data_IF_593488215032
#
_entry.id   IF_593488215032
#
_cell.length_a   1.000
_cell.length_b   1.000
_cell.length_c   1.000
_cell.angle_alpha   90.00
_cell.angle_beta   90.00
_cell.angle_gamma   90.00
#
_symmetry.space_group_name_H-M   'P 1'
#
loop_
_entity.id
_entity.type
_entity.pdbx_description
1 polymer ?
#
# COMPACT_ATOMS: atom_id res chain seq x y z
N UNK A 1 -7.50 4.31 -2.75
CA UNK A 1 -7.97 5.66 -2.94
C UNK A 1 -8.22 5.79 -4.38
N UNK A 2 -9.19 6.82 -4.62
CA UNK A 2 -9.55 7.30 -5.76
C UNK A 2 -9.21 8.77 -6.16
N UNK A 3 -9.04 9.09 -7.09
CA UNK A 3 -8.88 10.48 -7.90
C UNK A 3 -9.35 11.22 -8.86
N UNK A 4 -9.76 11.89 -9.53
CA UNK A 4 -9.86 12.53 -11.01
C UNK A 4 -9.41 14.20 -10.73
N UNK A 5 -9.52 14.33 -12.04
CA UNK A 5 -8.44 15.63 -12.65
C UNK A 5 -10.01 16.80 -12.70
N UNK A 6 -9.69 17.80 -12.01
CA UNK A 6 -10.67 18.51 -11.80
C UNK A 6 -10.24 20.50 -11.99
N UNK A 7 -10.31 20.99 -13.29
CA UNK A 7 -9.82 22.11 -13.90
C UNK A 7 -7.86 22.07 -14.04
N UNK A 8 -7.18 20.78 -14.11
CA UNK A 8 -6.04 20.59 -14.34
C UNK A 8 -5.23 20.13 -13.10
N UNK A 9 -5.98 19.85 -11.92
CA UNK A 9 -5.36 19.73 -10.36
C UNK A 9 -6.21 18.13 -10.30
N UNK A 10 -5.61 17.58 -9.34
CA UNK A 10 -5.80 16.18 -8.78
C UNK A 10 -6.99 16.35 -7.37
N UNK A 11 -8.02 15.92 -7.53
CA UNK A 11 -8.80 16.15 -6.70
C UNK A 11 -9.23 14.69 -6.38
N UNK A 12 -9.05 14.46 -4.76
CA UNK A 12 -9.55 13.08 -4.15
C UNK A 12 -10.80 12.94 -4.48
N UNK A 13 -11.60 11.52 -4.38
CA UNK A 13 -12.75 11.62 -4.40
C UNK A 13 -12.49 10.91 -2.86
N UNK A 14 -13.90 11.29 -2.14
CA UNK A 14 -14.24 10.83 -0.74
C UNK A 14 -14.75 9.68 -0.99
N UNK A 15 -14.71 8.73 0.08
CA UNK A 15 -15.53 7.38 0.54
C UNK A 15 -16.60 7.76 0.88
N UNK A 16 -17.86 6.90 -0.09
CA UNK A 16 -19.17 6.92 0.41
C UNK A 16 -19.49 6.66 1.85
N UNK A 17 -18.45 5.83 2.38
CA UNK A 17 -18.96 4.75 3.57
C UNK A 17 -18.35 5.63 4.67
N UNK A 18 -17.48 7.62 4.62
CA UNK A 18 -17.43 8.44 5.25
C UNK A 18 -16.50 8.49 6.59
N UNK A 19 -15.86 7.18 7.09
CA UNK A 19 -15.14 7.74 8.40
C UNK A 19 -14.24 7.27 8.50
N UNK A 20 -13.07 6.84 7.91
CA UNK A 20 -11.55 6.04 7.70
C UNK A 20 -11.22 7.56 7.35
N UNK A 21 -9.85 7.98 8.06
CA UNK A 21 -9.80 8.52 7.96
C UNK A 21 -10.16 10.23 7.27
N UNK A 22 -10.90 10.58 8.14
CA UNK A 22 -11.63 11.85 7.29
C UNK A 22 -12.05 11.35 5.89
N UNK A 23 -12.84 10.36 6.03
CA UNK A 23 -13.35 9.78 4.30
C UNK A 23 -12.70 9.63 3.29
N UNK A 24 -11.63 9.59 3.42
CA UNK A 24 -10.57 9.83 2.30
C UNK A 24 -9.82 8.00 1.74
N UNK A 25 -9.73 7.28 2.45
CA UNK A 25 -9.55 6.17 2.61
C UNK A 25 -10.72 5.14 2.36
N UNK A 26 -10.27 4.13 1.68
CA UNK A 26 -11.34 2.94 0.99
C UNK A 26 -10.30 1.48 1.48
N UNK A 27 -10.88 1.26 2.81
CA UNK A 27 -10.36 -0.69 2.94
C UNK A 27 -10.63 -1.57 1.73
N UNK A 28 -9.57 -2.03 1.41
CA UNK A 28 -9.35 -3.18 0.74
C UNK A 28 -9.78 -4.74 1.21
N UNK A 29 -10.88 -4.34 1.78
CA UNK A 29 -11.70 -5.57 2.67
C UNK A 29 -13.20 -6.12 1.61
N UNK A 30 -13.15 -7.73 1.69
CA UNK A 30 -14.27 -8.06 0.87
C UNK A 30 -14.50 -8.62 2.02
N UNK A 31 -15.99 -9.39 2.48
CA UNK A 31 -16.14 -10.14 2.87
C UNK A 31 -17.70 -10.75 2.22
N UNK A 32 -18.26 -11.60 2.73
CA UNK A 32 -19.73 -12.39 2.07
C UNK A 32 -20.19 -12.59 3.58
N UNK A 33 -21.25 -12.24 3.41
CA UNK A 33 -22.79 -12.30 4.93
C UNK A 33 -23.33 -14.35 4.80
N UNK A 34 -23.69 -15.02 6.03
CA UNK A 34 -24.29 -15.87 6.13
C UNK A 34 -24.96 -16.02 4.68
N UNK A 35 -25.80 -15.13 4.16
CA UNK A 35 -26.83 -15.38 2.98
C UNK A 35 -26.20 -15.46 1.70
N UNK A 36 -24.78 -15.19 1.31
CA UNK A 36 -23.81 -14.98 0.44
C UNK A 36 -23.90 -13.56 0.09
N UNK A 37 -24.23 -12.98 0.55
CA UNK A 37 -24.65 -10.93 0.06
C UNK A 37 -22.57 -10.54 -0.20
N UNK A 38 -22.24 -10.20 -0.52
CA UNK A 38 -20.82 -9.87 -0.86
C UNK A 38 -21.04 -7.69 -0.07
N UNK A 39 -19.96 -7.46 0.46
CA UNK A 39 -19.94 -6.38 0.93
C UNK A 39 -18.61 -6.23 1.29
N UNK A 40 -17.93 -4.58 0.94
CA UNK A 40 -16.70 -4.26 0.12
C UNK A 40 -16.59 -2.47 0.91
N UNK A 41 -15.03 -2.84 1.44
CA UNK A 41 -14.97 -1.71 2.24
C UNK A 41 -14.73 -1.68 3.78
N UNK A 42 -14.94 -0.42 4.32
CA UNK A 42 -15.99 0.01 5.72
C UNK A 42 -16.92 -1.12 6.62
N UNK A 43 -17.94 -1.29 5.55
CA UNK A 43 -18.88 -2.65 5.98
C UNK A 43 -17.78 -3.70 6.28
N UNK A 44 -17.49 -4.29 5.39
CA UNK A 44 -16.83 -5.94 5.47
C UNK A 44 -15.55 -5.84 6.67
N UNK A 45 -15.10 -4.26 6.79
CA UNK A 45 -13.93 -4.33 7.82
C UNK A 45 -14.38 -4.77 9.34
N UNK A 46 -15.23 -3.87 9.38
CA UNK A 46 -16.12 -3.70 10.76
C UNK A 46 -16.75 -4.92 11.32
N UNK A 47 -17.45 -5.78 10.29
CA UNK A 47 -17.89 -7.01 10.87
C UNK A 47 -17.09 -8.28 10.61
N UNK A 48 -15.75 -8.25 10.25
CA UNK A 48 -14.63 -8.85 10.23
C UNK A 48 -14.12 -9.76 11.74
N UNK A 49 -14.20 -9.15 13.03
CA UNK A 49 -14.40 -9.82 13.80
C UNK A 49 -15.72 -11.33 14.02
N UNK A 50 -16.64 -11.09 13.25
CA UNK A 50 -17.77 -11.47 13.44
C UNK A 50 -18.24 -12.95 12.60
N UNK A 51 -17.36 -12.47 11.54
CA UNK A 51 -17.05 -13.13 9.89
C UNK A 51 -15.61 -13.26 10.22
N UNK A 52 -14.67 -13.74 10.63
CA UNK A 52 -13.25 -13.62 9.69
C UNK A 52 -13.25 -15.01 8.84
N UNK A 53 -13.93 -16.09 8.72
CA UNK A 53 -13.77 -17.24 8.10
C UNK A 53 -14.07 -16.16 6.43
N UNK A 54 -14.84 -15.60 6.31
CA UNK A 54 -15.45 -15.13 5.75
C UNK A 54 -15.09 -13.78 4.58
N UNK A 55 -13.82 -13.21 6.01
CA UNK A 55 -13.55 -11.86 5.67
C UNK A 55 -12.14 -11.78 4.74
N UNK A 56 -11.95 -11.40 3.51
CA UNK A 56 -10.27 -11.14 3.06
C UNK A 56 -10.16 -10.07 2.92
N UNK A 57 -8.98 -9.97 3.78
CA UNK A 57 -7.92 -8.79 3.99
C UNK A 57 -6.49 -9.53 2.87
N UNK A 58 -5.69 -8.17 2.69
CA UNK A 58 -4.40 -8.01 2.25
C UNK A 58 -4.26 -8.97 0.69
N UNK A 59 -5.10 -9.05 0.04
CA UNK A 59 -5.44 -9.70 -1.16
C UNK A 59 -4.23 -9.34 -2.20
N UNK A 60 -3.87 -7.82 -1.63
CA UNK A 60 -2.96 -7.42 -3.03
C UNK A 60 -2.01 -7.92 -2.68
N UNK A 61 -1.38 -8.64 -1.88
CA UNK A 61 0.09 -9.49 -1.47
C UNK A 61 0.04 -10.80 -1.94
N UNK A 62 -1.38 -10.71 -3.08
CA UNK A 62 -1.28 -12.88 -3.24
C UNK A 62 -1.80 -12.57 -5.01
N UNK A 63 -1.77 -11.60 -5.46
CA UNK A 63 -1.72 -10.83 -7.30
C UNK A 63 -0.78 -11.68 -8.20
N UNK A 64 -1.29 -12.07 -9.14
CA UNK A 64 -0.24 -12.87 -9.58
C UNK A 64 0.26 -14.55 -9.40
N UNK A 65 -0.25 -15.00 -8.29
CA UNK A 65 -0.08 -16.20 -7.81
C UNK A 65 -1.51 -17.01 -8.26
N UNK A 66 -1.14 -18.31 -7.58
CA UNK A 66 -2.22 -19.09 -8.12
C UNK A 66 -2.80 -19.57 -6.55
N UNK A 67 -2.59 -18.29 -5.87
CA UNK A 67 -3.85 -18.73 -4.51
C UNK A 67 -5.38 -18.57 -4.83
N UNK A 68 -6.20 -19.28 -4.06
CA UNK A 68 -7.49 -19.03 -4.00
C UNK A 68 -8.06 -19.38 -3.00
N UNK A 69 -9.07 -18.14 -2.51
CA UNK A 69 -9.64 -18.23 -1.22
C UNK A 69 -10.94 -18.99 -1.69
N UNK A 70 -11.55 -19.66 -0.33
CA UNK A 70 -13.02 -20.10 -0.76
C UNK A 70 -13.80 -19.93 0.10
N UNK A 71 -14.45 -19.35 -0.36
CA UNK A 71 -16.05 -18.56 0.27
C UNK A 71 -16.81 -19.83 0.19
N UNK A 72 -17.35 -20.08 1.22
CA UNK A 72 -18.72 -21.53 0.78
C UNK A 72 -18.77 -22.77 -0.39
N UNK A 73 -18.86 -22.85 -1.20
CA UNK A 73 -18.56 -23.71 -2.18
C UNK A 73 -17.89 -22.90 -3.31
N UNK A 74 -17.56 -22.04 -3.37
CA UNK A 74 -16.78 -21.26 -4.62
C UNK A 74 -15.42 -20.69 -3.96
N UNK A 75 -14.63 -20.44 -5.20
CA UNK A 75 -13.38 -20.05 -5.18
C UNK A 75 -13.10 -19.30 -6.01
N UNK A 76 -12.27 -18.22 -5.59
CA UNK A 76 -11.96 -16.98 -6.13
C UNK A 76 -10.48 -16.58 -6.47
N UNK A 77 -10.18 -16.09 -7.45
CA UNK A 77 -8.55 -15.88 -7.51
C UNK A 77 -8.25 -14.59 -7.16
N UNK A 78 -7.10 -14.33 -6.43
CA UNK A 78 -6.77 -12.29 -6.10
C UNK A 78 -7.28 -11.68 -7.14
N UNK A 79 -7.21 -11.89 -8.47
CA UNK A 79 -7.80 -10.89 -9.23
C UNK A 79 -9.28 -10.49 -9.25
N UNK A 80 -10.17 -11.88 -9.11
CA UNK A 80 -11.82 -11.63 -8.46
C UNK A 80 -11.83 -11.08 -7.31
N UNK A 81 -11.07 -10.84 -6.52
CA UNK A 81 -11.04 -10.38 -4.64
C UNK A 81 -10.89 -8.92 -4.83
N UNK A 82 -10.06 -8.40 -5.97
CA UNK A 82 -9.79 -7.17 -6.41
C UNK A 82 -10.39 -6.40 -7.13
N UNK A 83 -10.91 -7.11 -8.21
CA UNK A 83 -12.34 -6.76 -9.27
C UNK A 83 -12.95 -6.12 -8.07
N UNK A 84 -13.76 -7.10 -7.33
CA UNK A 84 -14.77 -6.55 -6.15
C UNK A 84 -14.36 -5.44 -5.49
N UNK A 85 -13.51 -5.14 -5.56
CA UNK A 85 -12.70 -3.65 -4.80
C UNK A 85 -13.18 -2.71 -5.81
N UNK A 86 -12.50 -3.05 -7.20
CA UNK A 86 -12.55 -2.08 -8.05
C UNK A 86 -13.69 -1.52 -8.43
N UNK A 87 -14.89 -2.38 -8.41
CA UNK A 87 -16.05 -2.63 -8.64
C UNK A 87 -16.92 -1.53 -7.65
N UNK A 88 -16.39 -1.49 -6.32
CA UNK A 88 -16.95 -0.49 -5.73
C UNK A 88 -16.60 0.35 -5.64
N UNK A 89 -15.39 1.10 -5.49
CA UNK A 89 -14.53 2.19 -6.13
C UNK A 89 -15.11 2.90 -7.06
N UNK A 90 -15.37 2.22 -8.43
CA UNK A 90 -16.03 2.60 -9.11
C UNK A 90 -17.27 2.86 -9.15
N UNK A 91 -18.55 2.27 -8.87
CA UNK A 91 -19.47 2.82 -8.45
C UNK A 91 -19.95 4.12 -7.04
N UNK A 92 -18.49 4.16 -5.76
CA UNK A 92 -18.75 5.31 -5.52
C UNK A 92 -18.59 6.32 -6.08
N UNK A 93 -17.22 6.27 -7.17
CA UNK A 93 -16.81 7.66 -8.25
C UNK A 93 -17.58 7.88 -8.66
N UNK A 94 -18.70 7.16 -9.74
CA UNK A 94 -19.85 7.50 -10.73
C UNK A 94 -21.35 8.21 -9.65
N UNK A 95 -21.08 7.52 -8.63
CA UNK A 95 -22.77 8.28 -7.98
C UNK A 95 -21.71 9.61 -7.42
N UNK A 96 -20.60 9.76 -7.26
CA UNK A 96 -19.74 11.23 -6.88
C UNK A 96 -20.01 12.14 -7.94
N UNK A 97 -19.41 11.70 -9.12
CA UNK A 97 -19.57 12.49 -10.13
C UNK A 97 -20.50 12.71 -10.64
N UNK A 98 -21.64 11.92 -11.05
CA UNK A 98 -22.60 11.92 -11.84
C UNK A 98 -22.11 11.40 -13.12
N UNK A 99 -21.57 10.93 -13.62
CA UNK A 99 -20.73 10.17 -14.98
C UNK A 99 -20.13 9.04 -14.82
N UNK A 100 -20.74 8.41 -15.50
CA UNK A 100 -20.23 6.76 -15.94
C UNK A 100 -18.74 6.66 -16.47
N UNK A 101 -18.25 5.63 -15.20
CA UNK A 101 -16.55 5.44 -15.50
C UNK A 101 -16.16 4.27 -16.72
N UNK A 102 -15.09 4.99 -17.85
CA UNK A 102 -15.14 3.53 -18.47
C UNK A 102 -14.03 3.27 -18.26
N UNK A 103 -12.55 4.31 -18.03
CA UNK A 103 -11.26 4.21 -17.95
C UNK A 103 -10.55 4.36 -16.48
N UNK A 104 -9.34 3.77 -16.59
CA UNK A 104 -9.26 3.98 -14.71
C UNK A 104 -7.39 4.18 -15.55
N UNK A 105 -6.58 4.60 -14.74
CA UNK A 105 -5.32 4.79 -14.28
C UNK A 105 -5.15 4.09 -13.36
N UNK A 106 -4.53 2.99 -12.99
CA UNK A 106 -4.31 1.90 -11.80
C UNK A 106 -2.73 2.35 -11.20
N UNK A 107 -2.51 2.39 -10.10
CA UNK A 107 -1.31 2.38 -9.45
C UNK A 107 -0.72 0.97 -8.70
N UNK A 108 0.40 0.66 -9.04
CA UNK A 108 0.83 -0.81 -8.40
C UNK A 108 2.36 -0.55 -8.26
N UNK A 109 2.45 -1.46 -7.00
CA UNK A 109 4.15 -1.08 -5.94
C UNK A 109 5.41 -1.54 -7.53
N UNK A 110 6.11 -0.50 -6.77
CA UNK A 110 6.84 -0.45 -8.36
C UNK A 110 7.83 -1.58 -8.56
N UNK A 111 8.22 -2.40 -7.27
CA UNK A 111 8.47 -3.61 -7.44
C UNK A 111 8.01 -4.95 -7.68
N UNK A 112 6.46 -4.64 -8.17
CA UNK A 112 5.46 -5.87 -8.98
C UNK A 112 6.27 -6.64 -9.88
N UNK A 113 6.32 -7.47 -10.27
CA UNK A 113 6.70 -8.09 -11.60
C UNK A 113 5.32 -8.31 -12.46
N UNK A 114 5.77 -9.02 -13.83
CA UNK A 114 4.92 -8.58 -14.92
C UNK A 114 3.44 -9.33 -14.52
N UNK A 115 3.39 -10.67 -13.91
CA UNK A 115 2.00 -11.59 -13.16
C UNK A 115 1.36 -10.80 -12.51
N UNK A 116 1.86 -9.70 -11.52
CA UNK A 116 1.15 -9.10 -10.64
C UNK A 116 0.53 -7.91 -11.26
N UNK A 117 1.44 -7.32 -12.41
CA UNK A 117 0.66 -6.15 -13.07
C UNK A 117 -0.08 -7.13 -14.23
N UNK A 118 -0.12 -7.53 -14.69
CA UNK A 118 -1.02 -8.54 -15.69
C UNK A 118 -2.51 -8.54 -15.44
N UNK A 119 -1.95 -9.24 -13.30
CA UNK A 119 -3.27 -9.82 -12.51
C UNK A 119 -3.94 -8.27 -12.04
N UNK A 120 -3.23 -7.13 -12.00
CA UNK A 120 -3.99 -6.09 -11.79
C UNK A 120 -5.07 -5.18 -12.79
N UNK A 121 -4.24 -5.42 -13.97
CA UNK A 121 -5.13 -5.27 -14.90
C UNK A 121 -6.34 -5.99 -15.37
N UNK A 122 -6.26 -7.09 -14.92
CA UNK A 122 -7.30 -8.32 -14.93
C UNK A 122 -8.45 -7.98 -14.55
N UNK A 123 -7.44 -7.60 -12.84
CA UNK A 123 -9.12 -6.86 -11.92
C UNK A 123 -9.41 -5.77 -12.49
N UNK A 124 -9.14 -5.01 -13.16
CA UNK A 124 -9.71 -3.80 -13.83
C UNK A 124 -10.86 -4.66 -15.06
N UNK A 125 -10.20 -5.08 -15.62
CA UNK A 125 -11.38 -5.59 -17.03
C UNK A 125 -12.05 -6.35 -16.19
N UNK A 126 -12.27 -7.65 -15.36
CA UNK A 126 -13.65 -7.86 -14.29
C UNK A 126 -14.10 -7.01 -13.56
N UNK A 127 -13.26 -5.73 -13.12
CA UNK A 127 -14.42 -4.43 -12.81
C UNK A 127 -15.50 -4.03 -13.53
N UNK A 128 -14.94 -4.12 -14.78
CA UNK A 128 -15.83 -3.27 -15.78
C UNK A 128 -15.21 -1.86 -16.33
N UNK A 129 -13.61 -1.63 -16.11
CA UNK A 129 -13.11 -0.53 -16.49
C UNK A 129 -11.93 -1.32 -17.54
N UNK A 130 -11.50 0.00 -18.68
CA UNK A 130 -10.36 -0.13 -19.60
C UNK A 130 -9.75 0.72 -19.21
N UNK A 131 -8.39 -0.20 -17.74
CA UNK A 131 -7.32 0.25 -17.58
C UNK A 131 -6.21 0.73 -19.00
N UNK A 132 -6.21 1.93 -18.69
CA UNK A 132 -5.46 2.81 -20.21
C UNK A 132 -4.23 2.86 -19.60
N UNK A 133 -3.92 2.58 -18.34
CA UNK A 133 -2.12 2.75 -17.91
C UNK A 133 -1.88 2.05 -16.46
N UNK A 134 -1.44 1.15 -16.36
CA UNK A 134 -0.31 1.06 -15.02
C UNK A 134 0.73 1.84 -14.82
N UNK A 135 0.51 2.51 -13.51
CA UNK A 135 1.97 3.40 -13.21
C UNK A 135 2.67 3.09 -11.49
N UNK A 136 3.19 2.99 -11.51
CA UNK A 136 4.36 2.67 -10.15
C UNK A 136 4.26 3.34 -9.01
N UNK A 137 3.47 2.98 -7.94
CA UNK A 137 3.14 3.97 -7.02
C UNK A 137 4.06 5.46 -6.33
N UNK A 138 5.46 5.10 -6.39
CA UNK A 138 6.03 6.33 -6.20
C UNK A 138 6.39 7.00 -6.98
N UNK A 139 6.30 6.63 -8.60
CA UNK A 139 6.36 7.56 -9.47
C UNK A 139 4.90 8.49 -9.66
N UNK A 140 3.84 7.84 -9.45
CA UNK A 140 2.60 8.65 -9.25
C UNK A 140 2.89 9.47 -8.00
N UNK A 141 3.07 9.18 -6.86
CA UNK A 141 3.48 10.33 -6.04
C UNK A 141 4.74 11.39 -6.00
N UNK A 142 5.47 11.21 -7.00
CA UNK A 142 6.21 11.94 -7.51
C UNK A 142 6.29 12.63 -8.37
N UNK A 143 5.10 12.49 -9.43
CA UNK A 143 4.08 13.36 -10.31
C UNK A 143 2.83 14.35 -9.49
N UNK A 144 2.59 13.89 -8.82
CA UNK A 144 1.88 14.79 -7.76
C UNK A 144 2.69 15.59 -6.76
N UNK A 145 3.99 15.50 -6.23
CA UNK A 145 4.91 16.46 -6.03
C UNK A 145 5.30 17.31 -6.55
N UNK A 146 6.04 16.58 -7.86
CA UNK A 146 6.57 17.88 -8.81
C UNK A 146 5.82 18.63 -9.68
N UNK A 147 4.16 18.61 -9.81
CA UNK A 147 3.45 18.85 -10.67
C UNK A 147 3.58 20.75 -11.01
N UNK A 148 4.07 21.06 -9.57
CA UNK A 148 4.35 22.61 -9.69
C UNK A 148 5.29 22.74 -9.17
N UNK A 149 6.87 22.07 -9.41
CA UNK A 149 8.26 22.40 -9.35
C UNK A 149 8.50 22.50 -10.04
N UNK A 150 9.94 23.66 -10.22
CA UNK A 150 10.81 24.18 -11.15
C UNK A 150 11.95 23.60 -11.10
N UNK A 151 12.63 23.57 -11.75
CA UNK A 151 13.87 22.95 -11.67
C UNK A 151 14.52 21.85 -11.62
N UNK A 152 15.57 21.64 -11.86
CA UNK A 152 15.98 20.04 -11.52
C UNK A 152 16.39 19.28 -10.24
N UNK A 153 16.13 18.46 -10.03
CA UNK A 153 16.07 17.81 -8.59
C UNK A 153 16.68 16.07 -8.60
N UNK A 154 17.14 15.60 -8.10
CA UNK A 154 17.52 14.51 -7.92
C UNK A 154 16.50 13.57 -6.68
N UNK A 155 15.55 12.90 -6.21
CA UNK A 155 14.70 12.38 -6.01
C UNK A 155 14.46 11.06 -5.00
N UNK A 156 14.75 11.20 -3.93
CA UNK A 156 14.21 9.68 -3.37
C UNK A 156 12.72 9.45 -3.17
N UNK A 157 11.80 8.79 -3.71
CA UNK A 157 10.75 8.32 -3.24
C UNK A 157 10.56 6.74 -2.26
N UNK A 158 10.43 7.04 -1.02
CA UNK A 158 9.83 5.97 -0.07
C UNK A 158 9.01 5.89 0.23
N UNK A 159 7.77 4.52 -0.66
CA UNK A 159 6.64 4.21 -0.36
C UNK A 159 6.51 2.80 0.86
N UNK A 160 6.80 3.40 1.85
CA UNK A 160 5.44 2.32 2.94
C UNK A 160 4.33 2.36 2.92
N UNK A 161 4.04 1.13 2.32
CA UNK A 161 2.44 0.94 2.24
C UNK A 161 1.74 0.26 3.96
N UNK A 162 0.91 -0.36 3.49
CA UNK A 162 0.34 -1.32 4.28
C UNK A 162 1.12 -2.62 4.38
N UNK A 163 1.49 -3.14 2.97
CA UNK A 163 1.50 -4.33 1.95
C UNK A 163 2.97 -4.86 1.62
N UNK A 164 3.43 -3.55 1.19
CA UNK A 164 4.89 -3.13 0.65
C UNK A 164 5.71 -2.25 0.88
N UNK A 165 7.33 -1.94 0.31
CA UNK A 165 7.89 -1.10 0.84
C UNK A 165 8.54 -1.10 -0.41
N UNK A 166 8.82 0.09 -0.94
CA UNK A 166 9.28 0.52 -2.62
C UNK A 166 10.11 1.69 -2.10
N UNK A 167 11.52 1.40 -2.94
CA UNK A 167 12.31 3.05 -2.96
C UNK A 167 12.42 2.93 -4.55
N UNK A 168 12.41 4.37 -4.43
CA UNK A 168 12.68 4.92 -6.24
C UNK A 168 13.56 5.74 -5.98
N UNK A 169 14.62 6.02 -6.65
CA UNK A 169 15.14 7.16 -7.18
C UNK A 169 15.09 7.78 -8.41
N UNK A 170 14.84 9.06 -8.57
CA UNK A 170 14.59 9.68 -9.83
C UNK A 170 15.11 10.83 -9.94
N UNK A 171 15.21 11.74 -11.16
CA UNK A 171 15.28 12.87 -11.77
C UNK A 171 14.45 13.51 -12.08
N UNK A 172 14.09 14.82 -11.72
CA UNK A 172 13.09 15.80 -12.50
C UNK A 172 13.70 16.98 -12.78
N UNK A 173 12.92 17.32 -13.83
CA UNK A 173 13.36 18.48 -14.34
C UNK A 173 12.54 18.65 -15.38
N UNK A 174 11.40 19.98 -14.93
CA UNK A 174 10.91 20.86 -15.87
C UNK A 174 9.50 19.86 -16.55
N UNK A 175 9.12 18.89 -15.74
CA UNK A 175 8.05 18.21 -16.26
C UNK A 175 8.42 16.81 -16.89
N UNK A 176 10.16 16.56 -16.79
CA UNK A 176 10.41 15.18 -17.19
C UNK A 176 10.74 14.82 -15.25
N UNK A 177 9.87 13.32 -15.52
CA UNK A 177 10.39 12.56 -14.45
C UNK A 177 11.05 11.26 -15.17
N UNK A 178 12.24 11.29 -14.73
CA UNK A 178 13.47 10.15 -15.27
C UNK A 178 13.73 9.47 -13.92
N UNK A 179 12.94 7.59 -13.96
CA UNK A 179 13.56 7.11 -13.00
C UNK A 179 14.96 6.52 -13.21
N UNK A 180 15.36 6.55 -12.14
CA UNK A 180 16.80 6.00 -12.92
C UNK A 180 17.07 4.52 -11.77
N UNK A 181 16.84 4.47 -10.45
CA UNK A 181 16.57 2.97 -10.27
C UNK A 181 15.43 2.63 -9.75
N UNK A 182 14.68 1.34 -9.14
CA UNK A 182 13.72 1.05 -8.26
C UNK A 182 14.26 -0.47 -7.41
N UNK A 183 13.88 -0.45 -6.12
CA UNK A 183 13.72 -1.52 -5.05
C UNK A 183 13.03 -1.74 -4.31
N UNK A 184 12.61 -2.81 -3.47
CA UNK A 184 11.54 -2.65 -2.99
C UNK A 184 11.23 -4.26 -2.66
N UNK A 185 10.29 -4.76 -1.38
CA UNK A 185 10.05 -6.01 -0.77
C UNK A 185 8.30 -5.57 -0.76
N UNK A 186 7.76 -6.72 -1.60
CA UNK A 186 6.49 -7.12 -1.65
C UNK A 186 5.61 -7.46 -1.07
N UNK A 187 6.71 -7.98 0.50
CA UNK A 187 5.58 -8.81 1.76
C UNK A 187 6.01 -7.76 2.90
N UNK A 188 6.70 -6.72 2.73
CA UNK A 188 6.97 -5.46 4.00
C UNK A 188 6.65 -4.15 4.30
N UNK A 189 6.02 -3.85 5.04
CA UNK A 189 4.82 -2.65 5.47
C UNK A 189 4.16 -2.73 6.79
N UNK A 190 3.46 -1.74 6.97
CA UNK A 190 2.19 -1.47 8.39
C UNK A 190 1.65 -2.56 8.61
N UNK A 191 1.51 -3.68 8.05
CA UNK A 191 0.97 -4.84 8.60
C UNK A 191 1.78 -5.84 8.98
N UNK A 192 3.16 -5.69 8.58
CA UNK A 192 4.17 -6.97 9.22
C UNK A 192 4.18 -5.57 10.83
N UNK A 193 4.54 -4.90 11.29
CA UNK A 193 4.02 -3.49 12.38
C UNK A 193 2.96 -4.43 13.20
N UNK A 194 1.63 -4.60 12.53
CA UNK A 194 0.52 -4.73 12.81
C UNK A 194 0.71 -6.07 13.96
N UNK A 195 1.06 -7.37 12.92
CA UNK A 195 1.13 -8.49 13.71
C UNK A 195 2.04 -9.01 14.58
N UNK A 196 3.71 -7.57 14.39
CA UNK A 196 4.05 -7.81 15.44
C UNK A 196 4.11 -7.15 17.33
N UNK A 197 3.09 -6.37 17.09
CA UNK A 197 2.12 -5.93 17.83
C UNK A 197 1.39 -6.40 18.55
N UNK A 198 0.94 -7.71 17.99
CA UNK A 198 -0.61 -8.42 18.14
C UNK A 198 0.55 -9.88 18.81
N UNK A 199 1.63 -10.12 17.73
CA UNK A 199 2.42 -11.29 19.25
C UNK A 199 2.55 -10.90 20.28
N UNK A 200 3.06 -9.74 21.03
CA UNK A 200 3.62 -8.70 21.61
C UNK A 200 1.82 -9.15 22.81
N UNK A 201 1.03 -8.56 22.08
CA UNK A 201 0.03 -8.57 23.06
C UNK A 201 -0.44 -10.00 23.51
N UNK A 202 -0.10 -10.93 22.67
CA UNK A 202 -0.86 -12.31 22.54
C UNK A 202 0.30 -12.91 23.48
N UNK A 203 1.41 -12.91 23.30
CA UNK A 203 2.57 -13.06 24.62
C UNK A 203 2.35 -12.92 26.02
N UNK A 204 1.71 -11.26 25.75
CA UNK A 204 1.63 -11.41 26.97
C UNK A 204 0.34 -11.35 28.28
N UNK A 205 -0.67 -12.24 27.05
CA UNK A 205 -2.08 -12.63 27.64
C UNK A 205 -1.67 -14.42 27.96
N UNK A 206 -0.87 -14.54 27.41
CA UNK A 206 0.12 -15.86 27.45
C UNK A 206 0.18 -16.08 28.80
N UNK A 207 1.43 -15.22 29.01
CA UNK A 207 1.74 -15.24 30.41
C UNK A 207 1.56 -15.40 31.59
N UNK A 208 0.31 -14.23 31.75
CA UNK A 208 -0.58 -13.92 32.42
C UNK A 208 -2.06 -15.65 32.61
N UNK A 209 -2.20 -15.73 31.25
CA UNK A 209 -3.81 -16.61 31.24
C UNK A 209 -3.67 -18.00 31.31
N UNK A 210 -2.25 -18.59 31.06
CA UNK A 210 -2.05 -19.41 29.89
C UNK A 210 -2.33 -20.00 28.79
N UNK A 211 -2.96 -18.82 27.97
CA UNK A 211 -4.12 -19.07 26.85
C UNK A 211 -3.50 -18.20 25.70
N UNK A 212 -3.69 -19.02 24.83
CA UNK A 212 -2.79 -17.96 23.36
C UNK A 212 -3.90 -17.48 22.12
N UNK A 213 -3.87 -16.36 22.52
CA UNK A 213 -5.09 -15.95 21.47
C UNK A 213 -5.15 -15.78 20.42
N UNK A 214 -4.12 -16.42 19.94
CA UNK A 214 -3.88 -16.50 18.02
C UNK A 214 -4.57 -17.84 17.59
N UNK A 215 -4.97 -18.85 18.82
CA UNK A 215 -5.30 -19.48 17.59
C UNK A 215 -6.99 -19.82 17.98
N UNK A 216 -7.47 -18.26 18.09
CA UNK A 216 -8.54 -18.04 17.89
C UNK A 216 -9.15 -16.61 17.08
N UNK A 217 -9.56 -17.18 15.75
CA UNK A 217 -9.32 -16.35 14.67
C UNK A 217 -10.04 -14.92 14.92
N UNK A 218 -11.43 -14.75 16.37
CA UNK A 218 -12.21 -13.77 16.44
C UNK A 218 -10.99 -12.47 17.50
N UNK A 219 -10.42 -13.74 18.11
CA UNK A 219 -9.46 -13.09 19.47
C UNK A 219 -8.44 -12.56 18.50
N UNK A 220 -7.72 -13.20 17.56
CA UNK A 220 -6.80 -12.71 16.71
C UNK A 220 -7.10 -11.64 16.45
N UNK A 221 -8.29 -11.21 15.41
CA UNK A 221 -9.12 -10.28 14.77
C UNK A 221 -9.30 -8.86 15.55
N UNK A 222 -9.80 -9.09 16.54
CA UNK A 222 -9.68 -8.23 18.10
C UNK A 222 -8.32 -8.01 18.39
N UNK A 223 -7.30 -8.69 18.65
CA UNK A 223 -6.13 -8.42 18.80
C UNK A 223 -5.35 -7.19 17.58
N UNK A 224 -5.83 -7.30 16.53
CA UNK A 224 -5.50 -7.17 15.26
C UNK A 224 -5.48 -5.63 15.30
N UNK A 225 -7.00 -5.33 15.63
CA UNK A 225 -7.82 -4.09 14.77
C UNK A 225 -7.17 -3.00 16.50
N UNK A 226 -7.07 -4.10 17.34
CA UNK A 226 -6.16 -2.81 18.37
C UNK A 226 -4.70 -2.35 18.44
N UNK A 227 -4.21 -3.08 17.58
CA UNK A 227 -2.71 -3.08 17.74
C UNK A 227 -2.56 -1.92 16.46
N UNK A 228 -3.63 -2.07 15.26
CA UNK A 228 -3.92 -1.39 14.14
C UNK A 228 -3.56 -0.02 14.56
N UNK A 229 -5.01 0.78 15.43
CA UNK A 229 -5.31 1.42 16.33
C UNK A 229 -4.44 2.00 17.04
N UNK A 230 -3.89 1.42 17.69
CA UNK A 230 -2.99 1.82 18.68
C UNK A 230 -1.31 2.35 18.16
N UNK A 231 -0.87 1.18 17.32
CA UNK A 231 -0.10 2.42 16.12
C UNK A 231 -0.30 3.72 15.58
N UNK A 232 -1.31 3.93 15.02
CA UNK A 232 -2.46 5.25 14.91
C UNK A 232 -2.15 6.32 15.30
N UNK A 233 -2.43 5.90 16.66
CA UNK A 233 -2.90 6.64 18.17
C UNK A 233 -1.36 6.94 18.55
N UNK A 234 -0.43 6.58 19.07
CA UNK A 234 0.80 6.35 19.19
C UNK A 234 1.72 7.26 18.30
N UNK A 235 1.38 7.18 16.85
CA UNK A 235 1.98 8.02 16.19
C UNK A 235 1.82 9.40 16.78
N UNK A 236 0.83 10.31 17.31
CA UNK A 236 0.54 11.60 17.73
C UNK A 236 0.23 11.55 19.16
N UNK A 237 0.39 10.15 19.80
CA UNK A 237 0.52 10.80 21.48
C UNK A 237 1.92 9.62 21.87
N UNK A 238 2.14 10.35 23.13
CA UNK A 238 3.04 9.15 23.62
C UNK A 238 2.54 8.01 24.90
N UNK A 239 1.28 8.36 24.54
CA UNK A 239 0.83 6.89 25.26
C UNK A 239 -0.47 6.40 24.77
N UNK A 240 -0.91 5.24 25.14
CA UNK A 240 -2.62 4.52 24.55
C UNK A 240 -3.00 3.84 25.08
N UNK A 241 -4.21 3.72 25.69
CA UNK A 241 -4.52 1.92 26.71
C UNK A 241 -5.25 1.18 25.75
N UNK A 242 -4.85 -0.08 25.33
CA UNK A 242 -5.50 -0.65 24.58
C UNK A 242 -6.51 -1.98 25.49
N UNK A 243 -7.67 -2.08 25.36
CA UNK A 243 -8.59 -2.60 26.22
C UNK A 243 -9.67 -3.27 25.65
N UNK A 244 -9.60 -4.85 25.69
CA UNK A 244 -10.11 -5.65 24.96
C UNK A 244 -11.15 -6.60 25.67
N UNK A 245 -12.21 -5.75 26.63
CA UNK A 245 -13.10 -6.88 27.44
C UNK A 245 -13.46 -8.41 26.65
N UNK A 246 -13.88 -9.23 27.46
CA UNK A 246 -14.41 -10.20 26.94
C UNK A 246 -13.76 -10.80 25.88
N UNK A 247 -12.07 -10.48 25.70
CA UNK A 247 -11.51 -11.11 24.66
C UNK A 247 -11.50 -12.83 24.49
N UNK A 248 -11.52 -13.52 25.49
CA UNK A 248 -11.80 -14.94 25.59
C UNK A 248 -12.62 -15.15 27.31
N UNK A 249 -12.97 -16.46 26.99
CA UNK A 249 -14.07 -17.04 28.09
C UNK A 249 -13.86 -18.46 27.92
N UNK A 250 -13.82 -18.71 29.60
CA UNK A 250 -13.64 -20.79 29.78
C UNK A 250 -14.50 -21.01 31.24
N UNK A 251 -14.19 -22.19 31.80
CA UNK A 251 -14.69 -22.28 32.76
C UNK A 251 -14.53 -21.41 33.77
N UNK A 252 -13.33 -20.91 34.04
CA UNK A 252 -12.98 -19.71 35.21
C UNK A 252 -13.57 -18.51 34.77
N UNK A 253 -14.24 -18.42 33.91
CA UNK A 253 -14.78 -16.81 33.97
C UNK A 253 -13.96 -16.04 32.75
N UNK A 254 -15.02 -14.99 32.26
CA UNK A 254 -14.60 -14.21 31.45
C UNK A 254 -12.88 -13.77 31.68
N UNK A 255 -12.41 -13.11 30.31
CA UNK A 255 -11.19 -12.86 30.98
C UNK A 255 -10.65 -11.65 30.01
N UNK A 256 -10.25 -10.78 30.13
CA UNK A 256 -9.86 -9.09 29.63
C UNK A 256 -8.50 -9.12 29.25
N UNK A 257 -8.10 -8.59 28.49
CA UNK A 257 -6.93 -7.54 28.48
C UNK A 257 -7.10 -6.45 28.35
N UNK A 258 -6.29 -5.44 29.04
CA UNK A 258 -6.07 -4.23 29.37
C UNK A 258 -4.15 -4.16 29.56
N UNK A 259 -4.20 -3.26 28.72
CA UNK A 259 -2.48 -2.77 28.47
C UNK A 259 -2.90 -1.42 28.14
N UNK A 260 -1.29 -0.41 29.11
CA UNK A 260 -0.98 0.42 28.35
C UNK A 260 0.35 1.01 27.91
N UNK A 261 -0.20 1.57 27.06
CA UNK A 261 1.29 1.40 25.70
C UNK A 261 1.51 2.38 25.46
N UNK A 262 2.88 2.70 25.04
CA UNK A 262 3.79 3.59 25.56
C UNK A 262 4.58 3.69 23.70
N UNK A 263 4.92 5.18 23.33
CA UNK A 263 5.08 5.02 21.76
C UNK A 263 6.85 4.46 22.00
N UNK A 264 7.43 4.17 22.94
CA UNK A 264 8.85 4.00 23.49
C UNK A 264 8.95 2.48 23.41
N UNK A 265 7.51 2.15 23.79
CA UNK A 265 7.10 0.33 23.52
C UNK A 265 6.99 -0.09 21.88
N UNK A 266 6.30 0.92 21.25
CA UNK A 266 5.78 0.93 20.20
C UNK A 266 7.31 0.67 19.19
N UNK A 267 7.92 1.59 19.38
CA UNK A 267 9.10 1.63 18.57
C UNK A 267 10.07 0.54 19.09
N UNK A 268 10.36 0.40 19.83
CA UNK A 268 10.81 -1.27 20.52
C UNK A 268 10.28 -2.02 19.65
N UNK A 269 9.07 -2.63 19.46
CA UNK A 269 8.28 -3.63 18.64
C UNK A 269 8.81 -3.56 17.50
N UNK A 270 8.22 -2.08 16.81
CA UNK A 270 7.99 -2.00 15.25
C UNK A 270 10.21 -1.83 14.84
N UNK A 271 11.05 -1.64 15.52
CA UNK A 271 12.13 -1.42 14.99
C UNK A 271 12.77 -2.54 14.33
N UNK A 272 12.62 -3.85 14.50
CA UNK A 272 12.91 -4.60 13.76
C UNK A 272 12.61 -5.24 12.22
N UNK A 273 11.14 -4.54 12.35
CA UNK A 273 10.63 -4.21 11.30
C UNK A 273 10.86 -3.25 9.94
N UNK A 274 10.86 -2.41 10.67
CA UNK A 274 11.77 -0.74 10.40
C UNK A 274 13.08 -1.36 9.53
N UNK A 275 14.05 -1.91 10.32
CA UNK A 275 15.31 -2.14 9.81
C UNK A 275 15.35 -3.01 8.75
N UNK A 276 14.42 -4.00 8.42
CA UNK A 276 14.05 -4.21 6.92
C UNK A 276 14.08 -3.75 5.93
N UNK A 277 13.63 -2.09 6.02
CA UNK A 277 13.82 -0.97 4.50
C UNK A 277 14.55 -0.62 4.50
N UNK A 278 16.26 -0.95 5.32
CA UNK A 278 17.53 -0.08 5.23
C UNK A 278 18.00 -0.91 3.71
N UNK A 279 17.80 -2.64 3.63
CA UNK A 279 18.65 -3.29 2.52
C UNK A 279 18.30 -2.65 0.66
N UNK A 280 16.33 -2.59 0.59
CA UNK A 280 16.20 -1.92 -0.54
C UNK A 280 16.71 -0.36 -0.71
N UNK A 281 17.07 0.48 0.52
CA UNK A 281 17.06 1.61 0.22
C UNK A 281 18.62 1.43 -0.47
N UNK A 282 19.30 0.68 0.56
CA UNK A 282 20.85 0.81 0.40
C UNK A 282 20.80 0.22 -1.72
N UNK A 283 19.99 -0.78 -2.05
CA UNK A 283 20.23 -1.41 -2.83
C UNK A 283 19.67 -0.29 -4.13
N UNK A 284 18.70 0.25 -3.86
CA UNK A 284 18.33 1.55 -5.11
C UNK A 284 19.48 2.72 -5.29
N UNK A 285 20.13 2.84 -4.06
CA UNK A 285 21.26 4.00 -4.17
C UNK A 285 22.55 3.23 -5.15
N UNK A 286 22.76 2.05 -4.73
CA UNK A 286 23.59 0.54 -5.51
C UNK A 286 23.53 1.07 -6.87
N UNK A 287 22.60 0.88 -7.61
CA UNK A 287 21.55 0.62 -8.85
C UNK A 287 21.72 1.90 -9.43
N UNK A 288 21.52 3.16 -8.65
CA UNK A 288 21.40 4.65 -9.31
C UNK A 288 23.29 4.79 -9.13
N UNK A 289 23.80 4.02 -8.69
CA UNK A 289 25.24 4.58 -8.51
C UNK A 289 25.34 5.86 -7.98
N UNK A 290 24.66 6.04 -6.90
CA UNK A 290 24.89 7.22 -5.77
C UNK A 290 24.54 6.99 -4.90
N UNK A 291 25.40 7.79 -4.11
CA UNK A 291 25.49 8.06 -2.28
C UNK A 291 23.91 8.07 -1.83
N UNK A 292 23.67 7.46 -0.10
CA UNK A 292 22.88 8.32 0.46
C UNK A 292 23.82 9.74 0.45
N UNK A 293 22.03 10.70 0.82
CA UNK A 293 23.08 11.98 0.84
C UNK A 293 23.31 13.02 -0.98
N UNK A 294 23.41 12.48 -1.48
CA UNK A 294 23.51 12.76 -3.30
C UNK A 294 22.24 13.18 -4.05
N UNK A 295 21.17 13.06 -2.96
CA UNK A 295 19.78 13.04 -3.75
C UNK A 295 19.12 14.48 -3.07
N UNK A 296 19.05 15.51 -3.56
CA UNK A 296 18.12 16.62 -3.28
C UNK A 296 17.18 16.54 -2.40
N UNK A 297 15.73 16.01 -2.76
CA UNK A 297 14.76 15.62 -1.88
C UNK A 297 14.52 14.17 -1.58
N UNK A 298 13.70 13.94 -0.50
CA UNK A 298 13.21 12.86 0.05
C UNK A 298 11.41 13.39 0.55
N UNK A 299 10.66 12.08 -0.40
CA UNK A 299 9.36 11.79 -0.65
C UNK A 299 9.08 10.89 -0.27
N UNK A 300 8.26 11.49 1.73
CA UNK A 300 7.96 9.99 2.31
C UNK A 300 6.01 9.64 1.67
N UNK A 301 5.97 8.30 2.00
CA UNK A 301 4.95 7.90 0.80
C UNK A 301 4.29 6.75 1.78
N UNK A 302 2.78 6.40 2.23
CA UNK A 302 2.29 5.27 2.64
C UNK A 302 1.89 5.61 4.23
N UNK A 303 0.71 5.36 4.66
CA UNK A 303 0.25 5.88 6.30
C UNK A 303 1.22 5.15 7.41
N UNK A 304 2.69 4.13 7.45
CA UNK A 304 3.62 4.31 8.18
C UNK A 304 4.59 5.46 8.09
N UNK A 305 4.40 5.96 7.52
CA UNK A 305 5.48 7.33 7.09
C UNK A 305 5.08 7.87 8.11
N UNK A 306 4.00 8.39 8.76
CA UNK A 306 3.38 8.95 9.46
C UNK A 306 4.06 8.82 11.09
N UNK A 307 4.81 7.74 10.82
CA UNK A 307 5.21 7.38 12.61
C UNK A 307 6.79 7.74 12.58
N UNK A 308 6.93 8.77 13.76
CA UNK A 308 8.24 9.17 13.72
C UNK A 308 9.37 8.44 13.63
N UNK A 309 9.51 7.54 14.51
CA UNK A 309 10.23 6.86 14.39
C UNK A 309 10.52 6.26 12.68
N UNK A 310 9.50 6.05 11.93
CA UNK A 310 9.63 5.49 10.81
C UNK A 310 10.32 6.61 9.74
N UNK A 311 10.01 7.83 10.47
CA UNK A 311 10.64 9.31 9.67
C UNK A 311 12.39 9.50 9.83
N UNK A 312 12.22 9.21 10.92
CA UNK A 312 13.71 9.06 11.87
C UNK A 312 14.33 8.10 11.26
N UNK A 313 14.16 7.29 10.85
CA UNK A 313 14.84 6.02 10.73
C UNK A 313 15.03 6.18 8.72
N UNK A 314 14.54 6.77 8.04
CA UNK A 314 14.32 6.83 6.61
C UNK A 314 15.46 8.26 6.64
N UNK A 315 15.28 8.96 7.35
CA UNK A 315 16.16 10.28 7.21
C UNK A 315 17.36 10.09 7.61
N UNK A 316 17.60 9.18 8.74
CA UNK A 316 19.04 7.97 8.92
C UNK A 316 19.74 7.64 7.94
N UNK A 317 18.79 6.74 7.14
CA UNK A 317 19.25 5.79 6.15
C UNK A 317 19.62 6.44 4.90
N UNK A 318 18.59 7.87 4.27
CA UNK A 318 19.19 8.33 3.26
C UNK A 318 20.40 9.56 3.67
N UNK A 319 20.38 10.10 4.63
CA UNK A 319 21.23 10.99 5.13
C UNK A 319 20.55 12.35 5.06
N UNK A 320 19.45 12.75 4.63
CA UNK A 320 18.74 13.63 4.27
C UNK A 320 16.82 13.52 4.77
N UNK A 321 16.69 14.89 5.47
CA UNK A 321 15.27 15.51 5.54
C UNK A 321 14.15 15.07 4.65
N UNK A 322 13.08 14.87 5.33
CA UNK A 322 11.86 14.62 4.21
C UNK A 322 11.17 15.82 4.03
N UNK A 323 10.78 15.78 2.55
CA UNK A 323 9.94 16.63 2.46
C UNK A 323 8.84 17.07 2.88
N UNK A 324 8.28 18.30 3.50
CA UNK A 324 6.95 18.24 3.98
C UNK A 324 6.04 18.99 2.86
N UNK A 325 4.94 18.85 2.94
CA UNK A 325 3.70 19.36 1.76
C UNK A 325 2.79 18.62 0.93
N UNK A 326 3.36 17.59 1.31
CA UNK A 326 2.79 16.39 0.71
C UNK A 326 2.11 15.58 1.47
N UNK A 327 0.88 14.95 1.57
CA UNK A 327 -0.22 13.93 2.52
C UNK A 327 0.35 12.56 1.71
N UNK A 328 1.50 12.44 2.33
CA UNK A 328 1.82 10.45 1.96
C UNK A 328 0.96 9.36 1.91
N UNK A 329 -0.31 9.54 1.72
CA UNK A 329 -1.47 8.86 1.73
C UNK A 329 -2.18 9.27 0.97
N UNK A 330 -1.95 10.37 -0.25
CA UNK A 330 -2.89 11.04 -1.05
C UNK A 330 -2.18 11.34 -2.16
N UNK A 331 -0.95 11.46 -2.18
CA UNK A 331 -0.32 11.73 -3.22
C UNK A 331 -0.12 11.22 -4.51
N UNK A 332 -0.17 9.26 -4.09
CA UNK A 332 -0.35 8.48 -5.11
C UNK A 332 -1.40 8.21 -5.89
N UNK A 333 -2.81 8.62 -5.47
CA UNK A 333 -3.84 8.58 -6.48
C UNK A 333 -3.82 10.11 -7.00
N UNK A 334 -3.15 10.74 -6.67
CA UNK A 334 -3.58 12.34 -7.52
C UNK A 334 -2.22 12.08 -8.02
N UNK A 335 -1.53 11.72 -7.93
CA UNK A 335 -1.07 11.61 -9.11
C UNK A 335 -1.03 10.39 -10.33
N UNK A 336 -1.73 9.16 -9.68
CA UNK A 336 -2.77 8.87 -10.76
C UNK A 336 -3.27 9.11 -11.64
N UNK A 337 -4.09 10.44 -10.86
CA UNK A 337 -5.44 11.64 -11.85
C UNK A 337 -4.57 12.22 -12.47
N UNK A 338 -2.88 12.84 -12.01
CA UNK A 338 -2.38 13.49 -12.88
C UNK A 338 -2.43 13.44 -14.08
N UNK A 339 -1.92 11.69 -14.24
CA UNK A 339 -1.45 10.55 -14.95
C UNK A 339 -2.41 10.52 -16.20
N UNK A 340 -3.89 10.63 -15.60
CA UNK A 340 -5.25 10.48 -16.60
C UNK A 340 -5.19 11.38 -17.15
N UNK A 341 -5.04 12.45 -16.90
CA UNK A 341 -4.79 13.88 -17.57
C UNK A 341 -4.12 13.95 -18.95
N UNK A 342 -2.92 13.66 -18.48
CA UNK A 342 -1.98 13.35 -19.74
C UNK A 342 -2.53 12.80 -20.51
N UNK A 343 -2.60 11.85 -20.34
CA UNK A 343 -3.02 10.46 -21.56
C UNK A 343 -4.23 10.97 -21.89
N UNK A 344 -5.13 12.00 -21.35
CA UNK A 344 -6.82 12.70 -22.03
C UNK A 344 -6.42 13.81 -22.57
N UNK A 345 -5.15 14.41 -22.72
CA UNK A 345 -4.22 15.65 -23.01
C UNK A 345 -5.24 17.29 -22.47
N UNK A 346 -5.26 16.76 -21.50
CA UNK A 346 -5.55 17.83 -20.52
C UNK A 346 -4.64 18.33 -19.67
N UNK A 347 -3.48 17.30 -19.46
CA UNK A 347 -1.98 18.14 -19.40
C UNK A 347 -1.25 17.57 -19.86
N UNK A 348 -0.64 19.15 -20.28
CA UNK A 348 0.91 19.34 -21.27
C UNK A 348 2.08 18.99 -20.46
N UNK A 349 3.21 18.99 -21.58
CA UNK A 349 4.66 19.64 -21.00
C UNK A 349 4.77 18.14 -19.31
N UNK A 350 4.37 17.28 -19.28
CA UNK A 350 4.78 16.11 -18.72
C UNK A 350 5.31 14.84 -19.40
N UNK A 351 6.00 14.38 -19.10
CA UNK A 351 6.70 13.38 -19.29
C UNK A 351 7.42 12.27 -18.15
N UNK A 352 6.97 11.36 -18.30
CA UNK A 352 7.04 10.24 -17.94
C UNK A 352 8.73 9.20 -18.18
N UNK A 353 9.54 9.02 -17.94
CA UNK A 353 10.35 7.64 -18.16
C UNK A 353 10.85 7.00 -17.01
N UNK A 354 10.35 5.55 -17.18
CA UNK A 354 10.11 4.63 -16.04
C UNK A 354 11.51 3.35 -16.70
N UNK A 355 11.65 2.65 -15.54
CA UNK A 355 12.38 1.40 -15.46
C UNK A 355 12.06 0.60 -15.57
N UNK A 356 12.65 -0.64 -15.68
CA UNK A 356 12.31 -2.28 -15.62
C UNK A 356 12.87 -2.55 -13.99
N UNK A 357 12.05 -3.24 -13.25
CA UNK A 357 12.90 -3.22 -11.82
C UNK A 357 13.33 -4.68 -11.76
N UNK A 358 13.09 -5.61 -12.48
CA UNK A 358 13.32 -6.99 -12.81
C UNK A 358 14.20 -7.30 -14.32
N UNK A 359 14.72 -8.14 -14.29
CA UNK A 359 15.23 -8.66 -15.53
C UNK A 359 14.41 -8.98 -16.31
N UNK A 360 13.87 -8.54 -17.50
CA UNK A 360 13.25 -9.19 -18.79
C UNK A 360 14.18 -9.88 -19.25
N UNK A 361 13.12 -11.17 -20.16
CA UNK A 361 13.55 -12.23 -20.74
C UNK A 361 12.69 -13.43 -21.50
N UNK A 362 13.09 -13.68 -22.37
CA UNK A 362 11.97 -14.51 -23.23
C UNK A 362 12.17 -16.02 -23.06
N UNK A 363 11.28 -16.93 -22.17
CA UNK A 363 11.72 -18.35 -22.01
C UNK A 363 11.79 -18.95 -23.32
N UNK A 364 12.51 -19.93 -23.50
CA UNK A 364 13.28 -20.58 -24.78
C UNK A 364 12.86 -22.31 -24.23
N UNK A 365 13.04 -23.06 -25.28
CA UNK A 365 13.03 -24.16 -24.92
C UNK A 365 13.69 -24.92 -24.06
N UNK A 366 13.34 -25.62 -23.19
CA UNK A 366 13.94 -26.35 -22.25
C UNK A 366 13.97 -25.23 -20.79
N UNK A 367 12.94 -24.55 -20.80
CA UNK A 367 12.54 -23.78 -19.46
C UNK A 367 13.81 -22.48 -18.92
N UNK A 368 14.47 -22.40 -20.05
CA UNK A 368 15.72 -21.28 -19.83
C UNK A 368 15.46 -20.04 -20.00
N UNK A 369 15.97 -19.08 -19.01
CA UNK A 369 14.92 -17.69 -19.71
C UNK A 369 16.41 -17.25 -20.21
N UNK A 370 16.29 -16.61 -21.26
CA UNK A 370 17.46 -15.96 -21.90
C UNK A 370 16.68 -14.47 -21.70
N UNK A 371 17.66 -13.92 -20.69
CA UNK A 371 17.79 -12.64 -20.40
C UNK A 371 17.92 -11.58 -21.92
N UNK A 372 17.15 -10.78 -22.25
CA UNK A 372 17.51 -9.76 -23.14
C UNK A 372 17.92 -8.70 -22.28
N UNK A 373 17.49 -8.17 -21.47
CA UNK A 373 17.73 -6.76 -20.68
C UNK A 373 17.48 -6.95 -18.94
N UNK A 374 18.52 -6.33 -18.66
CA UNK A 374 18.56 -5.85 -16.62
C UNK A 374 18.65 -4.02 -16.34
N UNK A 375 17.73 -3.78 -16.25
CA UNK A 375 17.55 -2.51 -15.17
C UNK A 375 17.72 -1.36 -16.81
N UNK A 376 17.21 -1.53 -17.41
CA UNK A 376 16.57 -0.73 -18.92
C UNK A 376 15.93 0.69 -18.26
N UNK A 377 15.93 1.74 -19.23
CA UNK A 377 15.37 2.63 -18.90
C UNK A 377 14.18 2.75 -19.91
N UNK A 378 13.28 3.11 -19.75
CA UNK A 378 12.54 3.61 -20.90
C UNK A 378 12.65 4.06 -22.26
N UNK A 379 13.30 5.09 -22.78
CA UNK A 379 14.01 4.89 -23.70
C UNK A 379 15.10 4.37 -24.36
N UNK A 380 15.41 2.83 -23.88
CA UNK A 380 16.50 2.00 -23.74
C UNK A 380 15.27 1.49 -24.45
N UNK A 381 14.20 0.94 -24.77
CA UNK A 381 13.30 -0.22 -24.66
C UNK A 381 12.48 0.55 -25.82
N UNK A 382 13.54 0.87 -27.21
CA UNK A 382 12.26 1.02 -28.49
C UNK A 382 12.84 0.26 -29.42
N UNK A 383 11.47 -0.70 -29.30
CA UNK A 383 11.03 -1.63 -30.77
C UNK A 383 10.07 -1.44 -31.06
#
# INVERSE_FOLDING_TARGET
>A
RQAYLEGGRPVIIPSAEGSTFGGKMFPSVVAFTKDGERIVGDPAKRQAVLNPENTIMHIKRKMGTKHRVNIKKKKYSPEEISAMVLQKIKADSEAHLGVDIEKAVITVPAYFNDNQRQATIDAGKIAGLKVERIINEPTAAALAYGLDKEGEYTVAVLDLGGGTFDVTIMEMDNGVFDVISTSGDNNLGGTDMDDALVDYLADLFKEENGIDLRDDQAARQRLHDAAEKAKIELSNTLKSTINLPYIWSDSSGPKHLEHDFTRAKLEDIVGPVIAKCEKPIKQAFKDAKMKPGDVDKVILVGGPTRMPTVQEAFEKFVGRKAERGVDPMQCVAMGAAIQAGVLAGDIKDVVLLDVTPLTLGIETEGSVMTVSYTHLRAHETVV
#
